data_IF_078390128435
#
_entry.id   IF_078390128435
#
_cell.length_a   1.000
_cell.length_b   1.000
_cell.length_c   1.000
_cell.angle_alpha   90.00
_cell.angle_beta   90.00
_cell.angle_gamma   90.00
#
_symmetry.space_group_name_H-M   'P 1'
#
loop_
_entity.id
_entity.type
_entity.pdbx_description
1 polymer ?
#
# COMPACT_ATOMS: atom_id res chain seq x y z
N UNK A 1 -1.91 2.71 -1.32
CA UNK A 1 -2.98 2.52 -0.60
C UNK A 1 -3.72 1.10 -1.23
N UNK A 2 -4.15 0.78 0.10
CA UNK A 2 -4.97 -0.65 0.52
C UNK A 2 -5.96 -0.38 0.00
N UNK A 3 -6.95 -1.27 0.07
CA UNK A 3 -8.43 -1.28 -0.22
C UNK A 3 -9.14 -2.69 -0.65
N UNK A 4 -10.33 -2.51 -0.20
CA UNK A 4 -11.48 -3.73 -0.66
C UNK A 4 -12.85 -3.11 -1.18
N UNK A 5 -12.95 -4.00 -2.21
CA UNK A 5 -14.54 -3.77 -2.35
C UNK A 5 -15.10 -5.04 -2.44
N UNK A 6 -16.61 -4.99 -2.21
CA UNK A 6 -17.26 -6.34 -2.07
C UNK A 6 -19.07 -5.96 -2.87
N UNK A 7 -19.32 -6.66 -3.96
CA UNK A 7 -20.55 -6.24 -4.68
C UNK A 7 -21.44 -7.50 -4.53
N UNK A 8 -22.37 -7.94 -4.83
CA UNK A 8 -23.16 -8.66 -4.64
C UNK A 8 -24.55 -8.90 -5.80
N UNK A 9 -24.76 -9.58 -6.56
CA UNK A 9 -25.78 -9.18 -7.58
C UNK A 9 -26.53 -10.60 -7.74
N UNK A 10 -27.95 -10.66 -7.46
CA UNK A 10 -29.12 -11.87 -8.02
C UNK A 10 -29.15 -11.74 -9.61
N UNK A 11 -28.81 -13.28 -10.52
CA UNK A 11 -29.62 -13.42 -11.67
C UNK A 11 -29.90 -14.58 -11.72
N UNK A 12 -31.52 -14.66 -11.62
CA UNK A 12 -32.54 -15.90 -11.54
C UNK A 12 -32.05 -16.65 -9.63
N UNK A 13 -31.57 -17.80 -10.10
CA UNK A 13 -31.10 -18.67 -8.99
C UNK A 13 -29.53 -18.12 -8.33
N UNK A 14 -29.14 -17.70 -8.98
CA UNK A 14 -27.67 -17.23 -9.38
C UNK A 14 -27.22 -16.23 -8.18
N UNK A 15 -26.59 -16.15 -6.88
CA UNK A 15 -26.13 -15.07 -6.33
C UNK A 15 -24.78 -14.81 -7.05
N UNK A 16 -24.30 -13.58 -7.70
CA UNK A 16 -23.23 -13.47 -7.89
C UNK A 16 -22.34 -12.44 -6.96
N UNK A 17 -21.08 -13.17 -6.34
CA UNK A 17 -20.74 -12.45 -5.46
C UNK A 17 -19.03 -11.74 -6.03
N UNK A 18 -18.86 -10.73 -6.53
CA UNK A 18 -17.52 -10.14 -6.61
C UNK A 18 -16.82 -9.52 -5.63
N UNK A 19 -15.55 -9.86 -5.38
CA UNK A 19 -14.86 -9.23 -3.96
C UNK A 19 -13.34 -8.72 -5.22
N UNK A 20 -13.07 -7.57 -5.02
CA UNK A 20 -11.60 -7.22 -5.39
C UNK A 20 -10.60 -6.59 -4.31
N UNK A 21 -9.69 -7.19 -4.38
CA UNK A 21 -8.78 -6.58 -2.71
C UNK A 21 -7.49 -6.05 -3.44
N UNK A 22 -7.10 -5.06 -2.53
CA UNK A 22 -5.77 -4.44 -3.29
C UNK A 22 -4.68 -4.02 -1.97
N UNK A 23 -3.43 -3.95 -2.69
CA UNK A 23 -2.16 -3.62 -1.88
C UNK A 23 -1.81 -2.73 -2.58
N UNK A 24 -0.76 -2.17 -1.77
CA UNK A 24 0.12 -1.03 -2.28
C UNK A 24 0.90 -1.77 -3.30
N UNK A 25 1.19 -1.14 -4.27
CA UNK A 25 2.21 -1.55 -5.40
C UNK A 25 2.66 -0.44 -6.24
N UNK A 26 3.93 -0.38 -6.78
CA UNK A 26 3.86 0.23 -8.31
C UNK A 26 3.23 0.38 -9.19
N UNK A 27 3.35 -0.50 -9.55
CA UNK A 27 2.15 -1.49 -11.06
C UNK A 27 0.83 -2.12 -10.28
N UNK A 28 0.28 -2.22 -11.60
CA UNK A 28 -1.02 -2.69 -11.37
C UNK A 28 -0.48 -4.27 -11.90
N UNK A 29 -0.83 -5.03 -10.97
CA UNK A 29 -0.19 -6.34 -10.88
C UNK A 29 -1.94 -7.05 -10.30
N UNK A 30 -2.43 -7.48 -11.25
CA UNK A 30 -4.01 -8.45 -11.26
C UNK A 30 -3.59 -9.61 -11.41
N UNK A 31 -4.05 -10.35 -10.24
CA UNK A 31 -4.36 -11.65 -10.19
C UNK A 31 -6.23 -12.10 -10.24
N UNK A 32 -6.52 -13.20 -10.91
CA UNK A 32 -8.09 -13.01 -10.70
C UNK A 32 -8.33 -14.52 -10.43
N UNK A 33 -9.10 -15.05 -9.47
CA UNK A 33 -10.09 -16.14 -9.58
C UNK A 33 -11.44 -15.89 -9.66
N UNK A 34 -11.58 -16.63 -11.17
CA UNK A 34 -13.11 -16.45 -11.83
C UNK A 34 -13.82 -17.89 -11.96
N UNK A 35 -15.03 -17.65 -11.23
CA UNK A 35 -16.21 -19.09 -11.74
C UNK A 35 -15.75 -19.58 -13.15
N UNK A 36 -15.51 -21.05 -13.18
CA UNK A 36 -15.44 -21.59 -14.44
C UNK A 36 -16.42 -20.94 -15.52
N UNK A 37 -17.70 -20.59 -15.39
CA UNK A 37 -19.10 -20.09 -16.28
C UNK A 37 -18.54 -19.03 -16.36
N UNK A 38 -17.94 -18.17 -15.90
CA UNK A 38 -17.66 -16.76 -16.70
C UNK A 38 -15.99 -16.51 -16.75
N UNK A 39 -14.97 -17.38 -17.33
CA UNK A 39 -13.15 -17.25 -17.38
C UNK A 39 -13.59 -16.58 -19.07
N UNK A 40 -14.85 -17.02 -19.77
CA UNK A 40 -14.76 -16.63 -21.17
C UNK A 40 -14.21 -14.98 -21.18
N UNK A 41 -14.80 -13.88 -20.21
CA UNK A 41 -14.95 -13.00 -19.50
C UNK A 41 -13.36 -12.28 -19.20
N UNK A 42 -12.47 -12.82 -18.40
CA UNK A 42 -11.85 -12.57 -17.42
C UNK A 42 -10.90 -11.10 -18.53
N UNK A 43 -10.52 -11.05 -19.63
CA UNK A 43 -9.52 -10.14 -20.09
C UNK A 43 -10.43 -8.79 -19.94
N UNK A 44 -11.61 -8.95 -20.36
CA UNK A 44 -12.65 -8.03 -20.34
C UNK A 44 -12.94 -7.23 -19.16
N UNK A 45 -13.40 -8.38 -17.87
CA UNK A 45 -12.80 -7.66 -16.58
C UNK A 45 -11.54 -7.21 -16.44
N UNK A 46 -10.56 -8.03 -16.45
CA UNK A 46 -9.15 -7.29 -16.37
C UNK A 46 -8.91 -6.01 -16.89
N UNK A 47 -9.01 -5.60 -18.08
CA UNK A 47 -8.90 -4.26 -18.66
C UNK A 47 -9.63 -3.09 -18.19
N UNK A 48 -10.75 -3.66 -17.88
CA UNK A 48 -12.19 -2.91 -16.78
C UNK A 48 -11.31 -2.32 -15.79
N UNK A 49 -10.41 -3.24 -15.44
CA UNK A 49 -10.15 -2.75 -13.67
C UNK A 49 -9.23 -2.25 -13.71
N UNK A 50 -7.73 -2.80 -14.42
CA UNK A 50 -6.42 -2.10 -14.30
C UNK A 50 -6.89 -0.69 -15.25
N UNK A 51 -7.97 -0.10 -16.21
CA UNK A 51 -8.42 0.89 -16.50
C UNK A 51 -8.76 1.93 -15.29
N UNK A 52 -9.36 1.27 -14.21
CA UNK A 52 -9.81 2.29 -13.11
C UNK A 52 -9.34 2.44 -11.75
N UNK A 53 -8.04 1.18 -12.05
CA UNK A 53 -7.61 1.47 -10.39
C UNK A 53 -6.33 2.06 -10.36
N UNK A 54 -5.63 1.42 -11.85
CA UNK A 54 -4.02 2.71 -12.61
C UNK A 54 -2.82 1.89 -11.56
N UNK A 55 -2.98 1.24 -10.24
CA UNK A 55 -1.85 0.60 -9.87
C UNK A 55 -2.41 -0.09 -8.21
N UNK A 56 -1.46 -1.31 -8.08
CA UNK A 56 -1.89 -1.59 -6.72
C UNK A 56 -1.14 -3.05 -7.26
N UNK A 57 -1.03 -3.89 -6.32
CA UNK A 57 -1.56 -5.70 -6.52
C UNK A 57 -2.83 -5.98 -6.09
N UNK A 58 -3.56 -6.26 -7.18
CA UNK A 58 -5.13 -6.52 -6.52
C UNK A 58 -5.44 -8.28 -7.29
N UNK A 59 -6.09 -8.42 -6.20
CA UNK A 59 -6.59 -9.80 -6.45
C UNK A 59 -8.12 -9.43 -6.46
N UNK A 60 -8.74 -9.86 -7.88
CA UNK A 60 -10.57 -9.88 -8.03
C UNK A 60 -10.89 -11.74 -7.73
N UNK A 61 -11.82 -11.70 -6.95
CA UNK A 61 -12.63 -13.20 -6.69
C UNK A 61 -14.04 -12.85 -7.17
N UNK A 62 -14.19 -13.74 -8.70
CA UNK A 62 -15.66 -13.81 -8.60
C UNK A 62 -16.49 -15.47 -8.63
N UNK A 63 -17.53 -15.39 -7.64
CA UNK A 63 -18.01 -16.46 -6.58
C UNK A 63 -19.24 -16.08 -7.81
N UNK A 64 -19.71 -17.33 -7.60
CA UNK A 64 -21.34 -17.80 -7.95
C UNK A 64 -21.75 -19.04 -7.33
N UNK A 65 -22.59 -18.49 -6.77
CA UNK A 65 -23.32 -19.55 -5.69
C UNK A 65 -24.89 -19.92 -6.34
N UNK A 66 -25.87 -20.93 -6.44
CA UNK A 66 -26.98 -21.38 -7.21
C UNK A 66 -27.64 -21.78 -6.38
N UNK A 67 -28.74 -20.81 -5.69
CA UNK A 67 -29.47 -20.98 -4.79
C UNK A 67 -30.89 -22.51 -5.51
N UNK A 68 -30.94 -22.99 -6.05
CA UNK A 68 -31.91 -23.85 -6.86
C UNK A 68 -30.98 -25.24 -6.29
N UNK A 69 -29.88 -25.17 -5.93
CA UNK A 69 -28.89 -26.42 -5.22
C UNK A 69 -28.69 -26.88 -3.83
N UNK A 70 -30.51 -26.34 -3.73
CA UNK A 70 -30.68 -27.08 -2.27
C UNK A 70 -30.55 -28.61 -1.99
N UNK A 71 -29.82 -29.04 -2.34
CA UNK A 71 -29.34 -30.30 -1.49
C UNK A 71 -27.69 -30.78 -1.58
N UNK A 72 -26.93 -30.82 -0.49
CA UNK A 72 -25.47 -31.13 -0.46
C UNK A 72 -25.35 -32.66 -1.21
N UNK A 73 -25.51 -32.28 -1.61
CA UNK A 73 -25.43 -34.01 -2.96
C UNK A 73 -24.72 -33.47 -4.25
N UNK A 74 -23.43 -33.77 -4.20
CA UNK A 74 -22.96 -34.12 -5.67
C UNK A 74 -23.65 -35.07 -6.39
N UNK A 75 -24.16 -34.31 -7.73
CA UNK A 75 -24.84 -35.03 -8.75
C UNK A 75 -24.03 -35.69 -9.19
N UNK A 76 -25.04 -37.29 -9.95
CA UNK A 76 -24.06 -38.22 -10.35
C UNK A 76 -24.40 -38.25 -11.89
N UNK A 77 -23.26 -38.39 -12.58
CA UNK A 77 -23.19 -38.44 -14.13
C UNK A 77 -23.73 -39.73 -14.37
N UNK A 78 -24.95 -39.55 -15.16
CA UNK A 78 -25.73 -40.72 -15.96
C UNK A 78 -24.65 -41.40 -17.00
N UNK A 79 -24.48 -40.90 -18.12
CA UNK A 79 -24.08 -41.42 -18.78
C UNK A 79 -22.77 -42.28 -18.53
N UNK A 80 -21.64 -41.49 -17.89
CA UNK A 80 -20.75 -41.73 -17.13
C UNK A 80 -21.06 -43.53 -16.57
N UNK A 81 -21.77 -43.05 -15.76
CA UNK A 81 -22.43 -44.13 -14.83
C UNK A 81 -22.97 -45.66 -15.19
N UNK A 82 -23.28 -45.26 -16.53
CA UNK A 82 -24.07 -46.53 -17.20
C UNK A 82 -23.39 -46.64 -18.47
N UNK A 83 -21.98 -45.95 -18.73
CA UNK A 83 -21.10 -46.60 -19.75
C UNK A 83 -20.19 -47.31 -18.97
N UNK A 84 -20.06 -47.16 -17.71
CA UNK A 84 -19.16 -48.44 -17.10
C UNK A 84 -19.87 -49.74 -16.86
N UNK A 85 -21.51 -49.27 -16.13
CA UNK A 85 -21.71 -50.33 -15.88
C UNK A 85 -22.42 -51.60 -17.15
N UNK A 86 -22.34 -50.39 -18.67
CA UNK A 86 -22.37 -51.49 -19.66
C UNK A 86 -20.90 -52.19 -20.20
N UNK A 87 -19.60 -51.62 -19.70
CA UNK A 87 -18.72 -51.94 -19.81
C UNK A 87 -18.47 -53.45 -18.84
N UNK A 88 -18.74 -53.06 -17.80
CA UNK A 88 -18.51 -54.23 -16.54
C UNK A 88 -19.55 -55.71 -17.26
N UNK A 89 -20.41 -55.43 -17.54
CA UNK A 89 -21.66 -56.32 -17.98
C UNK A 89 -20.89 -57.05 -19.41
N UNK A 90 -20.29 -56.12 -20.20
CA UNK A 90 -19.76 -56.48 -21.52
C UNK A 90 -18.35 -57.97 -21.11
N UNK A 91 -17.70 -57.50 -20.16
CA UNK A 91 -16.36 -58.31 -19.51
C UNK A 91 -16.96 -59.38 -18.92
N UNK A 92 -18.00 -59.67 -18.16
CA UNK A 92 -18.39 -60.32 -17.24
C UNK A 92 -19.43 -61.39 -18.47
N UNK A 93 -19.68 -61.00 -19.80
CA UNK A 93 -20.13 -61.89 -20.79
C UNK A 93 -18.80 -62.60 -21.54
N UNK A 94 -18.02 -61.75 -21.62
CA UNK A 94 -16.67 -62.10 -22.54
C UNK A 94 -15.76 -63.34 -21.64
N UNK A 95 -15.74 -62.68 -20.39
CA UNK A 95 -15.36 -63.58 -19.57
C UNK A 95 -15.52 -64.93 -18.94
N UNK A 96 -16.97 -64.84 -19.53
CA UNK A 96 -17.64 -65.82 -18.41
C UNK A 96 -17.68 -65.85 -16.43
N UNK A 97 -16.57 -64.66 -16.32
CA UNK A 97 -16.78 -64.82 -14.69
C UNK A 97 -17.83 -63.78 -14.23
N UNK A 98 -18.12 -64.56 -13.07
CA UNK A 98 -19.30 -63.78 -12.77
C UNK A 98 -18.60 -62.81 -11.29
N UNK A 99 -18.92 -61.76 -11.05
CA UNK A 99 -18.54 -60.44 -10.23
C UNK A 99 -19.41 -59.86 -10.20
N UNK A 100 -19.81 -59.23 -8.98
CA UNK A 100 -20.94 -58.42 -8.18
C UNK A 100 -20.53 -56.71 -8.84
N UNK A 101 -21.30 -56.23 -9.31
CA UNK A 101 -21.52 -54.74 -9.89
C UNK A 101 -21.84 -53.81 -8.29
N UNK A 102 -20.94 -53.68 -7.65
CA UNK A 102 -20.59 -52.26 -6.48
C UNK A 102 -21.24 -51.03 -6.94
N UNK A 103 -22.59 -50.81 -6.51
CA UNK A 103 -22.42 -49.63 -6.90
C UNK A 103 -21.81 -48.52 -6.32
N UNK A 104 -21.79 -48.75 -4.84
CA UNK A 104 -20.62 -47.70 -4.16
C UNK A 104 -19.18 -47.86 -4.93
N UNK A 105 -18.45 -49.06 -5.57
CA UNK A 105 -17.20 -48.83 -6.08
C UNK A 105 -17.77 -48.16 -6.93
N UNK A 106 -18.61 -48.15 -7.98
CA UNK A 106 -18.91 -47.24 -9.03
C UNK A 106 -18.54 -45.69 -9.04
N UNK A 107 -19.55 -45.33 -7.60
CA UNK A 107 -19.09 -43.76 -7.76
C UNK A 107 -17.79 -42.88 -7.40
N UNK A 108 -16.97 -43.95 -7.00
CA UNK A 108 -15.52 -43.60 -6.97
C UNK A 108 -14.64 -43.28 -8.36
N UNK A 109 -15.36 -44.06 -9.62
CA UNK A 109 -14.75 -44.24 -10.74
C UNK A 109 -14.56 -43.12 -11.15
N UNK A 110 -13.61 -42.51 -12.08
CA UNK A 110 -13.46 -41.12 -12.52
C UNK A 110 -14.72 -40.89 -13.61
N UNK A 111 -15.39 -39.28 -13.21
CA UNK A 111 -16.22 -38.45 -14.32
C UNK A 111 -17.75 -39.20 -13.90
N UNK A 112 -17.54 -39.86 -12.66
CA UNK A 112 -19.22 -40.75 -12.48
C UNK A 112 -19.96 -39.85 -11.31
N UNK A 113 -19.04 -39.04 -9.80
CA UNK A 113 -19.03 -37.72 -9.42
C UNK A 113 -18.95 -36.78 -10.14
N UNK A 114 -19.77 -35.54 -10.36
CA UNK A 114 -19.61 -34.25 -11.15
C UNK A 114 -18.93 -33.72 -9.87
N UNK A 115 -17.41 -33.49 -10.02
CA UNK A 115 -16.70 -32.18 -9.61
C UNK A 115 -17.03 -30.97 -9.89
N UNK A 116 -16.89 -29.76 -9.03
CA UNK A 116 -17.83 -28.71 -9.55
C UNK A 116 -17.24 -28.23 -10.64
N UNK A 117 -15.50 -28.89 -10.85
CA UNK A 117 -14.92 -28.24 -11.78
C UNK A 117 -15.49 -28.60 -13.08
N UNK A 118 -16.64 -29.25 -13.84
CA UNK A 118 -16.46 -30.64 -14.60
C UNK A 118 -18.70 -30.15 -15.14
N UNK A 119 -18.59 -29.31 -14.65
CA UNK A 119 -20.27 -28.34 -15.41
C UNK A 119 -19.71 -28.09 -16.44
N UNK A 120 -20.53 -28.79 -17.43
CA UNK A 120 -20.24 -27.98 -19.11
C UNK A 120 -20.31 -26.76 -18.92
N UNK A 121 -19.72 -26.01 -19.63
CA UNK A 121 -19.76 -24.40 -20.05
C UNK A 121 -21.00 -24.28 -20.37
N UNK A 122 -21.89 -23.65 -19.69
CA UNK A 122 -23.31 -23.18 -20.15
C UNK A 122 -22.47 -22.05 -20.53
N UNK A 123 -23.37 -21.77 -21.54
CA UNK A 123 -23.59 -20.86 -22.52
C UNK A 123 -24.00 -19.31 -21.51
N UNK A 124 -22.98 -18.76 -21.31
CA UNK A 124 -23.90 -17.41 -20.20
C UNK A 124 -24.58 -16.53 -20.74
N UNK A 125 -25.84 -16.25 -20.76
CA UNK A 125 -26.25 -15.04 -21.68
C UNK A 125 -25.81 -13.93 -21.24
N UNK A 126 -25.85 -12.89 -22.50
CA UNK A 126 -25.45 -11.76 -22.41
C UNK A 126 -26.39 -10.63 -21.37
N UNK A 127 -27.45 -10.97 -20.54
CA UNK A 127 -27.96 -10.14 -19.85
C UNK A 127 -27.16 -10.82 -18.36
N UNK A 128 -27.09 -11.97 -18.09
CA UNK A 128 -25.84 -12.83 -16.91
C UNK A 128 -24.56 -11.99 -16.96
N UNK A 129 -24.08 -12.13 -18.01
CA UNK A 129 -22.64 -11.31 -18.02
C UNK A 129 -22.70 -9.48 -17.73
N UNK A 130 -24.18 -9.13 -18.10
CA UNK A 130 -24.33 -7.44 -17.98
C UNK A 130 -24.02 -7.43 -16.41
N UNK A 131 -24.52 -8.72 -15.93
CA UNK A 131 -24.77 -8.42 -14.07
C UNK A 131 -23.73 -8.39 -13.91
N UNK A 132 -22.63 -9.74 -14.08
CA UNK A 132 -21.45 -9.77 -13.48
C UNK A 132 -20.65 -8.66 -14.14
N UNK A 133 -20.70 -8.07 -14.94
CA UNK A 133 -19.61 -6.31 -15.62
C UNK A 133 -20.59 -5.24 -14.22
N UNK A 134 -21.42 -4.90 -14.08
CA UNK A 134 -22.10 -3.87 -13.49
C UNK A 134 -22.03 -4.43 -11.52
N UNK A 135 -21.47 -5.66 -11.27
CA UNK A 135 -21.68 -6.31 -9.83
C UNK A 135 -19.67 -6.00 -9.84
N UNK A 136 -19.12 -6.18 -10.65
CA UNK A 136 -17.55 -5.69 -11.23
C UNK A 136 -17.45 -4.23 -11.05
N UNK A 137 -18.30 -3.74 -11.52
CA UNK A 137 -18.18 -2.22 -11.46
C UNK A 137 -18.42 -1.36 -10.14
N UNK A 138 -19.26 -2.32 -9.11
CA UNK A 138 -20.15 -1.77 -8.31
C UNK A 138 -18.66 -1.93 -7.08
N UNK A 139 -18.09 -3.30 -7.26
CA UNK A 139 -16.88 -3.66 -6.36
C UNK A 139 -15.71 -2.61 -6.14
N UNK A 140 -14.96 -2.17 -7.70
CA UNK A 140 -14.38 -1.08 -8.16
C UNK A 140 -14.58 0.13 -7.19
N UNK A 141 -16.16 0.71 -7.38
CA UNK A 141 -16.21 1.87 -6.52
C UNK A 141 -16.90 1.73 -5.13
N UNK A 142 -17.11 0.53 -4.81
CA UNK A 142 -16.63 0.58 -3.01
C UNK A 142 -15.02 0.69 -2.88
N UNK A 143 -14.46 -0.25 -3.51
CA UNK A 143 -12.50 0.10 -3.24
C UNK A 143 -12.01 1.12 -3.60
N UNK A 144 -12.73 1.84 -4.78
CA UNK A 144 -12.32 3.72 -4.38
C UNK A 144 -12.44 4.55 -3.68
N UNK A 145 -13.98 4.40 -2.96
CA UNK A 145 -14.42 5.11 -1.97
C UNK A 145 -13.95 4.51 -0.68
N UNK A 146 -13.42 3.28 -0.40
CA UNK A 146 -12.54 2.99 0.90
C UNK A 146 -11.16 3.58 0.39
N UNK A 147 -10.37 3.69 -0.60
CA UNK A 147 -9.45 4.35 -0.80
C UNK A 147 -9.35 5.91 -1.08
N UNK A 148 -10.42 6.60 -0.70
CA UNK A 148 -10.72 7.94 -0.84
C UNK A 148 -10.61 8.42 0.92
N UNK A 149 -11.37 7.11 1.29
CA UNK A 149 -11.63 7.47 3.21
C UNK A 149 -10.27 7.45 3.88
N UNK A 150 -9.55 6.17 3.46
CA UNK A 150 -8.32 6.06 3.84
C UNK A 150 -7.40 7.21 3.51
N UNK A 151 -7.32 7.92 2.18
CA UNK A 151 -6.49 9.36 1.59
C UNK A 151 -6.96 10.15 2.77
N UNK A 152 -7.35 10.36 3.08
CA UNK A 152 -8.45 11.56 3.87
C UNK A 152 -7.57 11.51 5.20
N UNK A 153 -7.63 10.60 5.71
CA UNK A 153 -6.98 10.42 6.85
C UNK A 153 -5.78 10.13 7.10
N UNK A 154 -4.83 9.74 5.91
CA UNK A 154 -3.66 10.04 5.51
C UNK A 154 -2.92 11.52 5.70
N UNK A 155 -3.66 12.45 4.82
CA UNK A 155 -4.02 13.65 4.51
C UNK A 155 -3.59 14.45 5.76
N UNK A 156 -4.65 14.26 6.74
CA UNK A 156 -4.87 14.58 8.40
C UNK A 156 -3.62 14.12 9.57
N UNK A 157 -3.26 13.08 9.14
CA UNK A 157 -1.49 12.70 9.66
C UNK A 157 -0.85 13.38 9.11
N UNK A 158 -0.48 13.40 7.80
CA UNK A 158 0.82 14.08 7.75
C UNK A 158 1.03 15.36 7.93
N UNK A 159 -0.69 15.81 7.95
CA UNK A 159 -1.00 17.43 7.93
C UNK A 159 -0.72 17.59 9.39
N UNK A 160 -0.93 17.27 10.54
CA UNK A 160 -0.67 17.39 11.50
C UNK A 160 0.64 16.98 12.22
N UNK A 161 1.66 16.14 11.25
CA UNK A 161 3.13 15.91 11.76
C UNK A 161 3.97 17.00 11.21
N UNK A 162 3.58 17.84 10.14
CA UNK A 162 4.29 18.74 9.55
C UNK A 162 4.34 19.71 10.24
N UNK A 163 3.09 20.23 10.48
CA UNK A 163 2.74 21.11 11.81
C UNK A 163 3.09 21.59 13.00
N UNK A 164 3.66 19.92 13.34
CA UNK A 164 4.18 19.56 14.58
C UNK A 164 6.11 20.08 14.35
N UNK A 165 6.31 19.49 13.52
CA UNK A 165 7.91 19.88 12.80
C UNK A 165 7.96 21.41 12.86
N UNK A 166 6.80 21.89 12.11
CA UNK A 166 6.94 23.41 12.23
C UNK A 166 6.92 24.31 13.11
N UNK A 167 6.94 23.70 14.21
CA UNK A 167 6.01 23.98 15.84
C UNK A 167 7.66 23.80 16.75
N UNK A 168 8.07 22.84 16.70
CA UNK A 168 9.70 22.23 17.27
C UNK A 168 10.74 23.21 16.31
N UNK A 169 10.46 23.73 14.77
CA UNK A 169 11.32 24.73 14.12
C UNK A 169 11.17 25.94 14.66
N UNK A 170 10.13 26.63 15.02
CA UNK A 170 9.42 27.49 16.43
C UNK A 170 10.16 27.74 17.44
N UNK A 171 11.12 26.65 17.95
CA UNK A 171 11.25 26.38 19.09
C UNK A 171 13.16 26.69 19.15
N UNK A 172 13.16 26.72 18.27
CA UNK A 172 14.76 26.72 17.88
C UNK A 172 15.18 28.53 17.91
N UNK A 173 15.12 29.08 18.70
CA UNK A 173 15.13 30.16 19.32
C UNK A 173 16.15 30.78 20.37
N UNK A 174 17.55 30.51 19.71
CA UNK A 174 18.88 30.60 20.64
C UNK A 174 19.31 32.37 19.96
N UNK A 175 19.17 33.12 21.13
CA UNK A 175 20.16 34.06 20.83
C UNK A 175 21.29 34.22 20.22
N UNK A 176 21.54 34.56 19.45
CA UNK A 176 23.16 34.25 18.58
C UNK A 176 23.89 35.19 19.50
N UNK A 177 23.46 36.37 19.83
CA UNK A 177 24.97 36.32 21.32
C UNK A 177 25.32 35.42 22.33
N UNK A 178 24.53 34.79 22.59
CA UNK A 178 24.21 33.71 23.63
C UNK A 178 25.51 32.41 22.79
N UNK A 179 24.92 31.82 22.06
CA UNK A 179 25.94 31.38 21.44
C UNK A 179 27.70 31.61 20.42
N UNK A 180 27.79 32.86 20.73
CA UNK A 180 28.78 33.50 20.00
C UNK A 180 30.02 33.98 21.55
N UNK A 181 29.17 33.95 23.00
CA UNK A 181 29.92 34.05 24.05
C UNK A 181 30.19 32.66 24.47
N UNK A 182 29.44 31.79 24.49
CA UNK A 182 30.15 30.59 24.84
C UNK A 182 31.33 30.34 24.00
N UNK A 183 31.20 30.04 22.07
CA UNK A 183 32.24 29.77 21.69
C UNK A 183 33.39 30.67 22.22
N UNK A 184 33.50 31.81 22.42
CA UNK A 184 35.07 32.86 21.97
C UNK A 184 35.06 32.78 23.95
N UNK A 185 34.62 32.09 24.95
CA UNK A 185 34.44 31.46 26.30
C UNK A 185 35.28 30.32 26.26
N UNK A 186 34.68 29.34 25.13
CA UNK A 186 35.51 28.04 25.30
C UNK A 186 37.08 28.17 24.53
N UNK A 187 37.28 28.85 23.27
CA UNK A 187 38.13 28.96 22.86
C UNK A 187 39.38 29.99 23.67
N UNK A 188 38.89 30.95 24.21
CA UNK A 188 39.94 31.39 25.44
C UNK A 188 40.23 30.90 26.10
N UNK A 189 39.04 29.75 26.86
CA UNK A 189 39.78 28.72 27.83
C UNK A 189 40.44 27.24 27.34
N UNK A 190 40.35 26.94 26.43
CA UNK A 190 41.19 25.75 25.46
C UNK A 190 42.95 27.02 25.20
N UNK A 191 42.58 28.15 24.84
CA UNK A 191 43.80 28.87 24.74
C UNK A 191 45.00 29.59 26.16
N UNK A 192 44.09 29.46 26.90
CA UNK A 192 44.48 29.65 28.39
C UNK A 192 45.19 28.06 28.92
N UNK A 193 44.65 27.12 28.37
CA UNK A 193 45.60 25.50 28.76
C UNK A 193 46.94 25.48 27.74
N UNK A 194 46.88 26.25 26.47
CA UNK A 194 48.44 25.81 26.05
C UNK A 194 49.13 27.19 26.20
N UNK A 195 48.68 27.77 26.33
CA UNK A 195 49.62 29.68 26.35
C UNK A 195 48.99 30.09 27.65
N UNK A 196 49.78 29.78 29.18
CA UNK A 196 49.47 30.13 30.17
C UNK A 196 50.01 31.58 30.19
N UNK A 197 50.81 32.17 29.75
CA UNK A 197 51.44 33.43 29.91
C UNK A 197 51.24 34.35 28.89
N UNK A 198 49.98 34.41 27.80
CA UNK A 198 49.39 35.44 27.20
C UNK A 198 50.12 35.62 26.23
N UNK A 199 50.36 34.31 24.94
CA UNK A 199 51.30 34.92 23.80
C UNK A 199 50.51 34.38 22.46
N UNK A 200 49.21 34.61 22.52
CA UNK A 200 48.21 34.33 21.41
C UNK A 200 47.96 35.71 20.74
N UNK A 201 48.20 35.61 19.11
CA UNK A 201 47.68 36.54 18.04
C UNK A 201 46.18 36.25 18.04
N UNK A 202 45.35 37.66 18.97
CA UNK A 202 44.38 38.01 19.20
C UNK A 202 43.21 38.24 17.82
N UNK A 203 43.97 38.80 16.48
CA UNK A 203 43.22 38.88 15.11
C UNK A 203 43.60 37.47 14.68
N UNK A 204 43.99 36.13 14.83
CA UNK A 204 43.63 34.61 14.77
C UNK A 204 42.78 34.08 15.43
N UNK A 205 42.55 34.53 16.70
CA UNK A 205 41.69 34.67 17.26
C UNK A 205 40.14 35.19 17.06
N UNK A 206 40.20 35.85 16.27
CA UNK A 206 39.03 36.98 15.76
C UNK A 206 38.87 35.97 14.48
N UNK A 207 39.68 35.85 13.53
CA UNK A 207 39.10 34.78 12.21
C UNK A 207 38.91 33.20 12.39
N UNK A 208 39.38 33.04 13.29
CA UNK A 208 38.72 31.50 13.83
C UNK A 208 37.30 31.47 14.61
N UNK A 209 37.45 33.41 14.90
CA UNK A 209 35.66 33.11 15.54
C UNK A 209 34.74 33.10 15.00
N UNK A 210 34.85 33.91 13.65
CA UNK A 210 34.22 34.34 12.47
C UNK A 210 33.82 32.90 11.59
N UNK A 211 35.12 32.10 11.40
CA UNK A 211 34.85 30.71 10.93
C UNK A 211 34.33 29.86 11.80
N UNK A 212 34.43 29.77 13.22
CA UNK A 212 32.72 28.75 14.08
C UNK A 212 31.83 30.26 13.90
N UNK A 213 31.28 30.77 14.09
CA UNK A 213 30.11 31.69 13.21
C UNK A 213 29.50 31.03 12.19
N UNK A 214 30.19 31.27 11.11
CA UNK A 214 29.70 30.78 9.78
C UNK A 214 29.40 29.14 9.73
N UNK A 215 30.79 28.24 10.53
CA UNK A 215 30.16 26.86 10.46
C UNK A 215 29.15 26.27 11.92
N UNK A 216 28.30 27.37 12.22
CA UNK A 216 27.69 26.80 13.31
C UNK A 216 26.08 27.85 12.90
N UNK A 217 26.35 28.84 11.63
CA UNK A 217 24.85 29.23 11.61
C UNK A 217 24.32 28.20 10.68
N UNK A 218 22.13 28.46 11.06
CA UNK A 218 21.57 27.76 11.17
C UNK A 218 20.42 28.59 10.04
N UNK A 219 20.29 29.83 10.02
CA UNK A 219 19.13 30.65 9.65
C UNK A 219 19.16 30.40 8.17
N UNK A 220 19.81 29.95 7.39
CA UNK A 220 19.35 29.38 5.77
C UNK A 220 18.88 28.16 6.34
N UNK A 221 19.51 27.02 6.67
CA UNK A 221 18.65 25.81 6.94
C UNK A 221 17.00 25.87 7.80
N UNK A 222 17.31 27.16 8.51
CA UNK A 222 15.96 27.42 8.99
C UNK A 222 14.65 27.84 7.85
N UNK A 223 15.20 28.79 7.32
CA UNK A 223 14.44 29.23 5.81
C UNK A 223 14.44 28.23 4.96
N UNK A 224 15.19 27.48 4.43
CA UNK A 224 14.92 26.06 3.74
C UNK A 224 14.00 25.14 4.36
N UNK A 225 13.79 24.48 4.83
CA UNK A 225 12.86 24.09 5.98
C UNK A 225 12.03 24.62 6.10
N UNK A 226 11.77 25.88 6.56
CA UNK A 226 10.30 26.50 6.68
C UNK A 226 9.85 25.79 4.90
N UNK A 227 10.64 26.46 4.27
CA UNK A 227 9.91 26.99 3.06
C UNK A 227 9.54 25.20 2.48
N UNK A 228 10.28 24.17 2.41
CA UNK A 228 10.05 22.70 2.39
C UNK A 228 8.48 22.42 3.17
N UNK A 229 8.69 22.78 4.28
CA UNK A 229 7.09 22.27 5.10
C UNK A 229 5.79 23.28 4.96
N UNK A 230 6.31 24.08 3.82
CA UNK A 230 5.11 25.17 3.19
C UNK A 230 4.91 24.40 2.11
N UNK A 231 5.96 23.91 1.27
CA UNK A 231 5.63 23.41 -0.17
C UNK A 231 4.97 21.78 0.27
N UNK A 232 5.19 21.29 1.26
CA UNK A 232 4.63 20.00 1.19
C UNK A 232 3.40 20.29 1.27
N UNK A 233 3.02 21.17 2.44
CA UNK A 233 1.13 21.33 2.88
C UNK A 233 0.75 21.48 1.56
N UNK A 234 1.42 22.56 0.56
CA UNK A 234 0.39 22.80 -0.82
C UNK A 234 0.39 21.61 -1.94
N UNK A 235 1.25 21.04 -1.54
CA UNK A 235 1.18 19.58 -2.10
C UNK A 235 0.56 18.95 -1.67
N UNK A 236 0.13 18.31 -0.91
CA UNK A 236 -0.47 17.35 -0.03
C UNK A 236 -2.34 17.91 -0.21
N UNK A 237 -1.79 19.06 -0.37
CA UNK A 237 -3.72 19.63 -0.56
C UNK A 237 -3.94 19.85 -2.24
N UNK A 238 -3.26 19.91 -2.60
CA UNK A 238 -3.43 19.31 -4.84
C UNK A 238 -4.11 18.61 -4.52
N UNK A 239 -4.93 18.61 -5.84
CA UNK A 239 -5.81 17.15 -6.07
C UNK A 239 -5.18 16.57 -7.46
N UNK A 240 -3.75 16.23 -7.16
CA UNK A 240 -2.96 15.50 -8.00
C UNK A 240 -2.72 14.50 -8.44
N UNK A 241 -2.75 13.64 -9.49
CA UNK A 241 -2.02 12.35 -9.46
C UNK A 241 -0.65 12.20 -9.51
N UNK A 242 -0.40 11.39 -8.35
CA UNK A 242 0.82 11.16 -8.03
C UNK A 242 1.63 11.44 -7.41
N UNK A 243 0.88 12.29 -6.10
CA UNK A 243 1.67 13.46 -5.25
C UNK A 243 2.21 12.18 -4.22
N UNK A 244 2.15 11.33 -3.61
CA UNK A 244 3.33 10.52 -3.14
C UNK A 244 4.23 10.40 -3.57
N UNK A 245 4.92 10.49 -4.92
CA UNK A 245 6.23 10.92 -5.34
C UNK A 245 6.85 12.33 -4.71
N UNK A 246 5.88 12.97 -5.34
CA UNK A 246 6.75 14.38 -5.07
C UNK A 246 6.70 14.61 -3.40
N UNK A 247 5.64 14.47 -2.57
CA UNK A 247 6.03 14.33 -1.06
C UNK A 247 7.11 13.69 -0.75
N UNK A 248 7.16 12.58 -1.06
CA UNK A 248 8.50 11.59 -0.87
C UNK A 248 9.59 12.13 -1.25
N UNK A 249 9.90 13.59 -2.57
CA UNK A 249 11.32 14.18 -2.46
C UNK A 249 11.44 14.83 -2.12
N UNK A 250 10.09 15.91 -1.03
CA UNK A 250 9.81 16.91 -0.42
C UNK A 250 10.56 16.30 1.26
N UNK A 251 10.03 15.14 1.67
CA UNK A 251 9.97 14.49 2.81
C UNK A 251 11.91 14.28 3.09
N UNK A 252 12.30 13.79 1.78
CA UNK A 252 13.86 14.17 1.89
C UNK A 252 14.80 15.40 1.68
N UNK A 253 14.16 15.53 1.22
CA UNK A 253 14.86 17.38 1.62
C UNK A 253 14.73 17.76 2.84
N UNK A 254 13.35 17.73 3.56
CA UNK A 254 13.47 18.19 4.66
C UNK A 254 14.40 17.64 5.68
N UNK A 255 14.66 16.45 5.66
CA UNK A 255 15.48 15.31 6.18
C UNK A 255 16.54 15.75 6.00
N UNK A 256 16.83 16.32 5.20
CA UNK A 256 18.74 17.03 4.81
C UNK A 256 18.50 18.59 5.60
N UNK A 257 17.94 19.29 5.59
CA UNK A 257 17.73 20.12 6.58
C UNK A 257 17.66 19.98 7.65
N UNK A 258 16.98 19.17 8.40
CA UNK A 258 16.74 19.02 9.55
C UNK A 258 18.49 18.14 10.03
N UNK A 259 18.95 16.97 9.21
CA UNK A 259 20.16 16.64 9.30
C UNK A 259 21.27 17.79 9.65
N UNK A 260 21.06 18.64 8.80
CA UNK A 260 22.49 19.74 8.49
C UNK A 260 22.33 20.51 9.85
N UNK A 261 21.11 20.87 10.16
CA UNK A 261 21.13 22.18 11.76
C UNK A 261 21.37 20.57 12.70
N UNK A 262 21.56 19.61 12.75
CA UNK A 262 21.59 18.76 14.10
C UNK A 262 23.10 18.52 13.94
N UNK A 263 24.20 18.61 12.80
CA UNK A 263 24.93 18.77 12.53
C UNK A 263 26.03 19.99 12.86
N UNK A 264 25.56 21.16 12.74
CA UNK A 264 25.68 22.27 13.05
C UNK A 264 25.61 22.59 14.52
N UNK A 265 24.93 21.85 15.37
CA UNK A 265 24.38 22.23 16.75
C UNK A 265 24.69 21.80 17.74
N UNK A 266 25.75 22.06 18.62
CA UNK A 266 26.82 21.72 19.86
C UNK A 266 25.87 21.91 21.03
N UNK A 267 24.29 22.38 20.97
CA UNK A 267 23.61 22.61 22.09
C UNK A 267 22.87 21.08 22.44
N UNK A 268 22.69 20.51 23.82
CA UNK A 268 21.88 19.51 24.17
C UNK A 268 20.32 19.80 23.71
N UNK A 269 19.95 21.09 24.10
CA UNK A 269 18.64 21.16 23.74
C UNK A 269 18.06 21.55 22.05
N UNK A 270 18.88 21.67 21.65
CA UNK A 270 18.91 21.98 19.98
C UNK A 270 18.53 20.39 19.35
N UNK A 271 19.71 19.35 19.92
CA UNK A 271 19.79 18.15 19.70
C UNK A 271 18.60 17.61 19.86
N UNK A 272 17.90 17.45 20.90
CA UNK A 272 16.65 17.08 21.03
C UNK A 272 15.70 17.42 20.51
N UNK A 273 15.17 18.57 20.62
CA UNK A 273 14.67 19.21 19.04
C UNK A 273 14.60 18.66 17.85
N UNK A 274 15.86 18.42 17.47
CA UNK A 274 16.21 17.78 15.94
C UNK A 274 15.93 16.47 15.90
N UNK A 275 15.91 15.95 17.34
CA UNK A 275 15.87 13.93 17.19
C UNK A 275 13.96 14.24 17.26
N UNK A 276 13.21 15.04 18.02
CA UNK A 276 11.93 15.03 17.63
C UNK A 276 11.24 15.49 16.11
N UNK A 277 12.12 16.01 16.00
CA UNK A 277 11.82 16.32 14.06
C UNK A 277 12.18 15.51 13.29
N UNK A 278 13.16 14.62 13.24
CA UNK A 278 13.66 13.30 13.01
C UNK A 278 12.22 12.05 12.99
N UNK A 279 11.87 12.20 14.20
CA UNK A 279 10.95 10.74 14.33
C UNK A 279 9.72 10.97 13.73
N UNK A 280 9.35 12.18 13.96
CA UNK A 280 7.94 12.93 13.05
C UNK A 280 8.02 12.49 11.64
N UNK A 281 9.16 13.28 10.79
CA UNK A 281 9.43 12.76 9.28
C UNK A 281 9.64 11.58 9.05
N UNK A 282 10.36 10.53 9.96
CA UNK A 282 10.30 9.22 9.49
C UNK A 282 9.08 8.92 9.60
N UNK A 283 7.72 8.77 10.31
CA UNK A 283 6.74 8.48 10.11
C UNK A 283 5.91 8.91 9.12
N UNK A 284 5.96 10.30 8.66
CA UNK A 284 5.74 11.18 7.31
C UNK A 284 6.41 10.06 6.22
N UNK A 285 7.17 9.86 6.17
CA UNK A 285 8.01 9.03 4.81
C UNK A 285 7.18 7.58 4.95
N UNK A 286 6.37 7.15 6.27
CA UNK A 286 6.31 5.88 6.02
C UNK A 286 4.85 5.96 5.16
N UNK A 287 3.99 7.23 5.79
CA UNK A 287 2.98 7.33 5.26
C UNK A 287 2.60 7.77 3.61
N UNK A 288 3.63 8.55 3.40
CA UNK A 288 3.83 9.00 1.75
C UNK A 288 3.85 7.90 1.14
N UNK A 289 4.31 6.80 1.30
CA UNK A 289 4.69 5.41 0.23
C UNK A 289 3.23 4.82 0.41
N UNK A 290 2.17 5.39 1.07
CA UNK A 290 0.87 5.07 0.86
C UNK A 290 -0.14 6.06 0.28
N UNK A 291 0.13 7.46 -0.30
CA UNK A 291 -0.48 8.16 -0.97
C UNK A 291 -0.29 7.91 -2.21
N UNK A 292 -1.62 7.55 -3.10
CA UNK A 292 -1.72 7.58 -4.23
C UNK A 292 -0.89 8.70 -5.60
#
# INVERSE_FOLDING_TARGET
>A
MTGFGKASARFGSRTITVAIKSLNSKQADLSARIASAYREGELELRSLITDRLQRGKIDLTITMEDDALEGNTTPINKEALLGYIHQLQALRSESGMDFPIDPVALLRLPGVMESEGNRTTEVISKEEWAVVRATTLQAVEELQAFRLQEGAMLQEVCASRIAKIGALLQQITFPEGERIATIRQRLEEGLAKIAPQGGYDTSRLEQEMIYYIEKLDINEEKARLAHHLSYFTEVLDADQPGQGKTLGFIAQEIGREINTMGSKSNQAEMQQIVVKMKDELEQIKEQVLNIL
#
